data_IF_606191722160
#
_entry.id   IF_606191722160
#
_cell.length_a   1.000
_cell.length_b   1.000
_cell.length_c   1.000
_cell.angle_alpha   90.00
_cell.angle_beta   90.00
_cell.angle_gamma   90.00
#
_symmetry.space_group_name_H-M   'P 1'
#
loop_
_entity.id
_entity.type
_entity.pdbx_description
1 polymer ?
#
# COMPACT_ATOMS: atom_id res chain seq x y z
N UNK A 1 -1.55 -18.34 -9.39
CA UNK A 1 -2.23 -17.74 -8.93
C UNK A 1 -1.16 -16.79 -8.11
N UNK A 2 -0.42 -16.10 -8.19
CA UNK A 2 0.59 -14.78 -7.44
C UNK A 2 -0.01 -14.50 -5.70
N UNK A 3 0.73 -15.06 -5.31
CA UNK A 3 0.24 -14.04 -3.32
C UNK A 3 1.28 -13.11 -3.45
N UNK A 4 0.15 -12.20 -2.99
CA UNK A 4 1.33 -10.55 -2.92
C UNK A 4 0.38 -10.38 -1.09
N UNK A 5 1.68 -9.58 -0.59
CA UNK A 5 1.41 -9.17 0.55
C UNK A 5 0.77 -7.77 0.54
N UNK A 6 -0.26 -6.99 1.56
CA UNK A 6 -0.67 -5.80 0.97
C UNK A 6 -0.56 -4.66 2.57
N UNK A 7 0.49 -3.95 2.51
CA UNK A 7 0.43 -2.73 3.54
C UNK A 7 -0.47 -2.34 3.92
N UNK A 8 -1.07 -1.60 4.79
CA UNK A 8 -2.13 -0.13 4.38
C UNK A 8 -1.42 0.66 5.56
N UNK A 9 -2.01 2.04 5.23
CA UNK A 9 -1.42 3.19 6.41
C UNK A 9 -2.41 4.15 6.67
N UNK A 10 -3.30 4.80 7.15
CA UNK A 10 -3.79 5.99 6.89
C UNK A 10 -3.15 7.25 8.13
N UNK A 11 -3.40 8.41 7.15
CA UNK A 11 -2.69 9.40 7.63
C UNK A 11 -3.99 10.90 7.85
N UNK A 12 -4.11 11.85 8.01
CA UNK A 12 -4.50 12.72 7.53
C UNK A 12 -3.94 13.53 6.28
N UNK A 13 -4.49 14.33 5.31
CA UNK A 13 -4.54 15.03 4.31
C UNK A 13 -5.15 16.18 4.18
N UNK A 14 -4.47 17.48 4.60
CA UNK A 14 -5.22 18.66 4.28
C UNK A 14 -6.11 18.55 6.20
N UNK A 15 -6.77 19.78 5.65
CA UNK A 15 -7.75 20.22 6.77
C UNK A 15 -8.51 19.37 7.76
N UNK A 16 -9.33 18.52 6.37
CA UNK A 16 -10.27 17.59 6.45
C UNK A 16 -9.97 16.44 5.77
N UNK A 17 -8.99 16.23 5.30
CA UNK A 17 -8.86 14.80 4.80
C UNK A 17 -8.23 13.57 5.11
N UNK A 18 -8.56 12.86 4.46
CA UNK A 18 -7.99 11.31 5.07
C UNK A 18 -7.30 10.82 4.02
N UNK A 19 -5.66 10.39 3.72
CA UNK A 19 -5.27 10.13 3.32
C UNK A 19 -5.05 8.29 3.40
N UNK A 20 -4.86 7.23 2.33
CA UNK A 20 -4.60 5.92 2.71
C UNK A 20 -3.61 5.69 1.27
N UNK A 21 -2.81 4.86 1.91
CA UNK A 21 -1.32 4.54 1.07
C UNK A 21 -1.91 2.83 1.12
N UNK A 22 -0.97 2.41 0.28
CA UNK A 22 -0.94 1.00 0.02
C UNK A 22 0.69 1.00 -0.39
N UNK A 23 1.35 0.02 0.00
CA UNK A 23 2.41 -0.96 -0.85
C UNK A 23 2.14 -2.17 -0.73
N UNK A 24 1.84 -3.00 -2.04
CA UNK A 24 1.74 -4.18 -2.58
C UNK A 24 2.87 -4.78 -2.91
N UNK A 25 4.06 -6.36 -2.33
CA UNK A 25 4.51 -6.67 -2.59
C UNK A 25 4.79 -8.58 -2.89
N UNK A 26 4.96 -8.58 -3.81
CA UNK A 26 5.31 -10.01 -4.45
C UNK A 26 5.68 -10.85 -3.39
N UNK A 27 4.71 -11.85 -2.32
CA UNK A 27 5.50 -12.57 -1.34
C UNK A 27 6.44 -13.24 -1.39
N UNK A 28 6.84 -13.73 -2.50
CA UNK A 28 7.68 -15.00 -3.16
C UNK A 28 9.10 -14.31 -3.21
N UNK A 29 9.34 -12.86 -3.71
CA UNK A 29 10.14 -12.27 -3.85
C UNK A 29 10.67 -11.21 -3.18
N UNK A 30 8.99 -10.83 -2.40
CA UNK A 30 9.21 -9.86 -1.36
C UNK A 30 9.44 -8.11 -2.66
N UNK A 31 9.70 -7.88 -3.52
CA UNK A 31 9.71 -7.10 -4.70
C UNK A 31 8.21 -6.26 -4.76
N UNK A 32 8.50 -5.06 -5.07
CA UNK A 32 7.33 -4.00 -4.86
C UNK A 32 6.75 -4.10 -6.50
N UNK A 33 5.40 -4.35 -5.98
CA UNK A 33 4.51 -4.05 -7.52
C UNK A 33 3.87 -3.03 -7.92
N UNK A 34 3.26 -2.57 -7.05
CA UNK A 34 2.78 -1.65 -6.56
C UNK A 34 2.50 -0.22 -5.66
N UNK A 35 2.62 0.94 -5.86
CA UNK A 35 2.59 1.82 -4.94
C UNK A 35 1.30 2.70 -4.78
N UNK A 36 0.87 3.39 -3.99
CA UNK A 36 -0.74 4.09 -4.11
C UNK A 36 -1.01 5.26 -3.02
N UNK A 37 -1.56 6.12 -3.24
CA UNK A 37 -1.74 7.40 -2.40
C UNK A 37 -3.70 7.58 -2.46
#
# INVERSE_FOLDING_TARGET
GDIVEVDTWVGPSGKNGMRRDWLVRDTRTGETVTKAT
#
